data_IF_451202179250
#
_entry.id   IF_451202179250
#
_cell.length_a   1.000
_cell.length_b   1.000
_cell.length_c   1.000
_cell.angle_alpha   90.00
_cell.angle_beta   90.00
_cell.angle_gamma   90.00
#
_symmetry.space_group_name_H-M   'P 1'
#
loop_
_entity.id
_entity.type
_entity.pdbx_description
1 polymer ?
#
# COMPACT_ATOMS: atom_id res chain seq x y z
N UNK A 1 16.91 -37.30 53.49
CA UNK A 1 17.75 -37.04 52.40
C UNK A 1 16.76 -36.47 51.10
N UNK A 2 16.37 -35.27 51.03
CA UNK A 2 15.41 -34.98 50.07
C UNK A 2 16.19 -33.65 48.78
N UNK A 3 16.11 -34.57 47.61
CA UNK A 3 16.72 -33.89 46.48
C UNK A 3 15.38 -32.66 45.82
N UNK A 4 15.79 -31.19 45.84
CA UNK A 4 15.18 -29.90 45.49
C UNK A 4 15.94 -30.36 43.70
N UNK A 5 15.26 -30.61 42.79
CA UNK A 5 15.71 -30.36 40.88
C UNK A 5 14.98 -28.30 41.24
N UNK A 6 15.91 -27.96 41.00
CA UNK A 6 16.12 -26.59 40.29
C UNK A 6 15.51 -27.11 38.77
N UNK A 7 14.46 -26.26 38.72
CA UNK A 7 13.59 -25.84 37.32
C UNK A 7 14.73 -24.37 36.51
N UNK A 8 15.88 -24.57 35.91
CA UNK A 8 16.31 -23.38 35.34
C UNK A 8 15.31 -22.96 33.56
N UNK A 9 14.02 -22.05 33.72
CA UNK A 9 13.83 -22.05 33.02
C UNK A 9 14.26 -21.01 31.81
N UNK A 10 15.05 -21.41 30.96
CA UNK A 10 15.82 -20.57 29.97
C UNK A 10 15.20 -20.10 28.63
N UNK A 11 14.69 -18.71 29.32
CA UNK A 11 13.64 -17.58 28.66
C UNK A 11 14.79 -17.57 27.18
N UNK A 12 14.44 -18.06 26.40
CA UNK A 12 15.05 -17.88 24.57
C UNK A 12 14.90 -16.19 24.25
N UNK A 13 14.66 -15.15 24.69
CA UNK A 13 14.82 -13.91 23.60
C UNK A 13 14.92 -14.18 22.43
N UNK A 14 14.41 -14.48 21.89
CA UNK A 14 14.17 -14.16 20.65
C UNK A 14 14.49 -12.72 19.71
N UNK A 15 15.96 -12.67 19.70
CA UNK A 15 15.90 -11.14 19.34
C UNK A 15 15.35 -11.16 17.98
N UNK A 16 14.44 -10.68 17.18
CA UNK A 16 13.83 -10.67 16.01
C UNK A 16 14.56 -9.27 15.49
N UNK A 17 15.73 -9.97 14.60
CA UNK A 17 16.38 -8.66 13.94
C UNK A 17 15.93 -8.38 12.74
N UNK A 18 14.88 -7.48 13.07
CA UNK A 18 14.69 -6.18 11.92
C UNK A 18 15.27 -6.07 10.98
N UNK A 19 15.58 -6.32 9.89
CA UNK A 19 16.04 -6.28 9.12
C UNK A 19 15.80 -4.75 8.53
N UNK A 20 16.16 -3.42 9.21
CA UNK A 20 16.13 -2.70 8.73
C UNK A 20 16.74 -2.20 7.67
N UNK A 21 15.48 -1.90 7.08
CA UNK A 21 16.35 -2.01 5.32
C UNK A 21 17.08 0.08 5.60
N UNK A 22 18.56 0.52 5.31
CA UNK A 22 18.83 2.12 5.43
C UNK A 22 17.84 2.79 5.44
N UNK A 23 17.15 3.49 6.46
CA UNK A 23 16.82 4.52 6.49
C UNK A 23 15.09 4.64 6.07
N UNK A 24 14.57 3.45 5.89
CA UNK A 24 13.06 3.31 5.74
C UNK A 24 12.63 2.36 6.92
N UNK A 25 11.52 2.89 7.45
CA UNK A 25 10.69 1.70 7.80
C UNK A 25 8.99 1.34 7.32
N UNK A 26 8.57 0.57 7.67
CA UNK A 26 6.91 0.63 6.97
C UNK A 26 6.20 -0.03 8.38
N UNK A 27 5.75 0.59 8.41
CA UNK A 27 4.89 -0.33 10.11
C UNK A 27 3.31 -0.29 9.35
N UNK A 28 3.02 -1.90 9.77
CA UNK A 28 1.42 -2.00 9.61
C UNK A 28 0.39 -1.61 10.88
N UNK A 29 -0.63 -0.44 10.10
CA UNK A 29 -1.08 0.50 11.19
C UNK A 29 -2.67 -0.26 11.70
N UNK A 30 -2.88 -1.49 11.20
CA UNK A 30 -4.52 -1.82 11.14
C UNK A 30 -5.21 -2.38 12.78
N UNK A 31 -4.11 -2.98 13.29
CA UNK A 31 -4.68 -3.25 14.43
C UNK A 31 -4.99 -1.73 15.71
N UNK A 32 -5.92 -1.97 16.83
CA UNK A 32 -6.27 -1.02 17.67
C UNK A 32 -7.21 0.36 17.38
N UNK A 33 -7.92 0.47 16.27
CA UNK A 33 -8.88 1.18 15.94
C UNK A 33 -10.14 1.35 16.80
N UNK A 34 -10.43 2.46 16.89
CA UNK A 34 -11.93 2.72 17.70
C UNK A 34 -12.42 3.08 16.70
N UNK A 35 -13.98 2.59 16.89
CA UNK A 35 -15.55 2.85 15.90
C UNK A 35 -16.38 3.49 16.02
N UNK A 36 -17.01 4.79 15.88
CA UNK A 36 -18.34 4.92 16.49
C UNK A 36 -18.93 5.10 15.43
N UNK A 37 -20.23 5.25 14.82
CA UNK A 37 -21.24 5.32 13.93
C UNK A 37 -21.76 6.39 14.31
N UNK A 38 -22.40 7.30 13.14
CA UNK A 38 -23.04 8.88 13.12
C UNK A 38 -21.41 9.86 13.41
N UNK A 39 -22.22 11.30 12.72
CA UNK A 39 -21.54 12.35 13.44
C UNK A 39 -21.19 12.82 14.39
N UNK A 40 -19.72 12.50 14.81
CA UNK A 40 -19.72 12.79 16.52
C UNK A 40 -19.01 13.99 16.27
N UNK A 41 -19.54 14.86 17.12
CA UNK A 41 -19.10 16.31 17.48
C UNK A 41 -17.74 16.23 18.23
N UNK A 42 -16.76 17.09 17.89
CA UNK A 42 -15.42 16.99 18.24
C UNK A 42 -14.35 15.77 18.47
N UNK A 43 -15.12 14.91 18.03
CA UNK A 43 -14.62 13.39 17.66
C UNK A 43 -12.75 13.95 17.45
N UNK A 44 -12.70 14.90 16.63
CA UNK A 44 -10.77 14.69 16.02
C UNK A 44 -10.16 15.74 17.13
N UNK A 45 -10.88 15.97 18.72
CA UNK A 45 -10.51 16.39 19.86
C UNK A 45 -9.60 15.62 20.15
N UNK A 46 -8.00 15.42 20.73
CA UNK A 46 -7.34 14.81 21.29
C UNK A 46 -8.15 14.68 23.39
N UNK A 47 -8.77 15.12 23.40
CA UNK A 47 -9.40 15.28 24.57
C UNK A 47 -10.29 14.52 24.49
N UNK A 48 -10.73 14.35 23.67
CA UNK A 48 -12.13 13.59 23.37
C UNK A 48 -12.25 11.84 24.15
N UNK A 49 -13.54 11.76 24.90
CA UNK A 49 -13.12 10.11 25.30
C UNK A 49 -13.51 9.10 24.47
N UNK A 50 -13.08 8.04 23.93
CA UNK A 50 -13.57 7.35 23.00
C UNK A 50 -13.63 5.96 23.61
N UNK A 51 -13.15 5.70 24.56
CA UNK A 51 -13.39 4.54 25.85
C UNK A 51 -14.60 3.43 25.60
N UNK A 52 -15.81 3.87 25.33
CA UNK A 52 -17.14 3.58 24.83
C UNK A 52 -16.99 2.86 23.69
N UNK A 53 -16.46 3.27 22.69
CA UNK A 53 -16.02 3.02 21.13
C UNK A 53 -15.86 1.88 20.85
N UNK A 54 -16.48 0.92 19.54
CA UNK A 54 -16.14 -0.76 19.32
C UNK A 54 -14.88 -0.73 18.69
N UNK A 55 -14.03 -1.74 19.23
CA UNK A 55 -12.84 -2.03 18.88
C UNK A 55 -12.67 -2.31 17.92
N UNK A 56 -12.11 -2.49 16.85
CA UNK A 56 -12.02 -3.16 15.41
C UNK A 56 -10.61 -2.88 14.96
N UNK A 57 -10.25 -3.88 14.19
CA UNK A 57 -8.73 -4.23 13.37
C UNK A 57 -9.59 -3.94 11.93
N UNK A 58 -8.50 -3.18 11.21
CA UNK A 58 -8.52 -3.16 9.68
C UNK A 58 -8.01 -4.81 8.91
N UNK A 59 -8.88 -4.75 7.96
CA UNK A 59 -9.68 -3.72 6.95
C UNK A 59 -10.91 -4.01 7.82
N UNK A 60 -12.20 -3.31 7.24
CA UNK A 60 -13.08 -3.43 8.19
C UNK A 60 -14.14 -2.01 7.83
N UNK A 61 -15.24 -3.05 7.00
CA UNK A 61 -16.70 -1.79 7.03
C UNK A 61 -17.53 -1.61 8.21
N UNK A 62 -17.99 -1.07 8.28
CA UNK A 62 -18.52 -0.40 9.25
C UNK A 62 -19.97 -0.94 9.33
N UNK A 63 -20.71 -1.84 8.10
CA UNK A 63 -22.06 -2.29 7.76
C UNK A 63 -21.68 -3.56 7.27
N UNK A 64 -20.35 -4.33 7.54
CA UNK A 64 -20.68 -5.67 7.16
C UNK A 64 -21.60 -6.49 7.78
N UNK A 65 -21.88 -6.56 9.04
CA UNK A 65 -22.58 -7.48 9.24
C UNK A 65 -24.16 -7.07 8.89
N UNK A 66 -24.36 -6.31 8.48
CA UNK A 66 -26.11 -6.14 7.93
C UNK A 66 -26.39 -6.97 6.31
N UNK A 67 -25.32 -7.41 5.65
CA UNK A 67 -25.17 -8.34 4.74
C UNK A 67 -25.59 -9.35 4.44
N UNK A 68 -26.09 -9.90 6.04
CA UNK A 68 -27.32 -11.18 6.16
C UNK A 68 -28.28 -10.77 6.64
N UNK A 69 -29.18 -9.26 7.12
CA UNK A 69 -29.54 -8.98 8.03
C UNK A 69 -30.71 -7.90 7.19
N UNK A 70 -29.89 -7.63 5.69
CA UNK A 70 -30.82 -6.26 4.87
C UNK A 70 -30.54 -6.64 3.81
N UNK A 71 -31.07 -6.36 2.40
CA UNK A 71 -31.20 -6.25 1.27
C UNK A 71 -29.45 -5.01 1.19
N UNK A 72 -29.18 -5.70 -0.10
CA UNK A 72 -28.12 -5.28 -0.78
C UNK A 72 -27.81 -3.33 -1.00
N UNK A 73 -29.51 -2.70 -1.05
CA UNK A 73 -29.95 -1.51 -1.56
C UNK A 73 -30.12 -1.02 0.20
N UNK A 74 -30.30 -1.41 0.82
CA UNK A 74 -30.91 -0.84 2.16
C UNK A 74 -29.44 -1.02 3.41
N UNK A 75 -28.57 -1.55 2.73
CA UNK A 75 -27.32 -1.23 4.21
C UNK A 75 -27.62 0.11 4.21
N UNK A 76 -27.01 -0.01 5.84
CA UNK A 76 -26.79 1.65 6.56
C UNK A 76 -25.29 2.55 5.83
N UNK A 77 -25.97 4.15 5.63
CA UNK A 77 -24.98 4.31 4.55
C UNK A 77 -25.07 6.08 5.49
N UNK A 78 -24.02 6.25 6.21
CA UNK A 78 -23.94 7.12 6.90
C UNK A 78 -22.36 7.68 6.87
N UNK A 79 -22.24 8.66 8.19
CA UNK A 79 -20.59 8.73 8.31
C UNK A 79 -20.50 7.95 9.82
N UNK A 80 -19.19 7.91 9.84
CA UNK A 80 -18.80 7.28 10.88
C UNK A 80 -16.93 7.94 11.54
N UNK A 81 -16.90 7.44 12.71
CA UNK A 81 -15.55 8.23 12.67
C UNK A 81 -14.91 6.73 13.28
N UNK A 82 -13.29 7.13 12.50
CA UNK A 82 -12.30 5.71 12.93
C UNK A 82 -11.41 6.87 13.96
N UNK A 83 -10.85 6.06 15.31
CA UNK A 83 -10.16 7.09 16.01
C UNK A 83 -8.99 5.91 16.46
N UNK A 84 -7.91 5.94 16.61
CA UNK A 84 -6.81 5.49 17.08
C UNK A 84 -5.63 6.40 18.00
N UNK A 85 -5.08 5.56 19.35
CA UNK A 85 -4.14 6.13 19.74
C UNK A 85 -3.00 5.28 19.50
N UNK A 86 -2.07 5.89 19.26
CA UNK A 86 -0.67 5.33 18.77
C UNK A 86 1.01 5.85 19.44
N UNK A 87 1.84 5.58 19.49
CA UNK A 87 3.11 6.46 19.65
C UNK A 87 4.17 6.08 19.06
N UNK A 88 4.78 6.80 17.89
CA UNK A 88 5.86 7.04 17.34
C UNK A 88 7.06 6.43 18.15
N UNK A 89 7.85 5.60 17.61
CA UNK A 89 9.63 5.47 18.11
C UNK A 89 9.99 6.70 18.60
N UNK A 90 11.26 7.57 19.13
CA UNK A 90 11.67 8.44 19.57
C UNK A 90 12.83 9.10 18.74
N UNK A 91 13.54 8.08 17.79
CA UNK A 91 14.57 8.32 16.73
C UNK A 91 13.75 8.65 15.80
N UNK A 92 12.57 8.44 15.26
CA UNK A 92 11.25 9.33 14.32
C UNK A 92 11.24 10.75 14.43
N UNK A 93 12.09 11.22 15.38
CA UNK A 93 12.13 12.75 15.55
C UNK A 93 13.25 13.23 14.35
N UNK A 94 12.87 14.33 13.90
CA UNK A 94 13.84 15.02 12.55
C UNK A 94 13.53 14.16 11.24
N UNK A 95 12.69 13.20 10.97
CA UNK A 95 12.41 12.01 10.34
C UNK A 95 10.66 12.46 9.27
N UNK A 96 10.63 11.92 8.12
CA UNK A 96 9.70 12.09 7.46
C UNK A 96 8.68 11.02 7.70
N UNK A 97 7.45 11.32 8.08
CA UNK A 97 6.25 10.43 8.65
C UNK A 97 5.30 10.82 7.46
N UNK A 98 4.93 9.35 6.70
CA UNK A 98 3.64 9.44 6.32
C UNK A 98 2.28 8.42 6.36
N UNK A 99 1.39 8.63 6.22
CA UNK A 99 0.40 7.83 6.44
C UNK A 99 -0.11 7.11 4.76
N UNK A 100 -0.26 5.77 4.75
CA UNK A 100 -1.16 5.24 3.34
C UNK A 100 -2.30 4.81 3.41
N UNK A 101 -2.98 5.18 3.02
CA UNK A 101 -4.41 4.19 3.20
C UNK A 101 -4.86 4.17 1.57
N UNK A 102 -4.94 2.16 1.98
CA UNK A 102 -5.26 1.55 0.41
C UNK A 102 -6.78 1.88 0.10
N UNK A 103 -7.52 2.81 0.49
CA UNK A 103 -8.87 2.76 0.47
C UNK A 103 -9.82 3.11 1.56
N UNK A 104 -10.37 4.38 1.53
CA UNK A 104 -11.17 5.16 2.63
C UNK A 104 -12.64 5.42 1.68
N UNK A 105 -13.66 4.70 2.52
CA UNK A 105 -14.82 4.68 1.39
C UNK A 105 -16.09 6.12 2.25
N UNK A 106 -16.88 6.63 1.62
CA UNK A 106 -16.27 7.33 0.46
C UNK A 106 -15.17 8.94 0.09
N UNK A 107 -15.48 9.35 1.26
CA UNK A 107 -14.92 10.68 1.41
C UNK A 107 -14.37 10.60 2.73
N UNK A 108 -13.11 11.35 3.49
CA UNK A 108 -12.41 10.96 4.22
C UNK A 108 -11.85 12.44 4.73
N UNK A 109 -12.13 12.72 5.90
CA UNK A 109 -11.60 14.26 6.39
C UNK A 109 -10.51 13.76 7.80
N UNK A 110 -9.12 14.06 7.59
CA UNK A 110 -7.81 13.00 8.30
C UNK A 110 -7.56 13.94 9.26
N UNK A 111 -7.51 13.90 10.46
CA UNK A 111 -7.11 14.30 11.64
C UNK A 111 -6.02 13.66 12.69
N UNK A 112 -4.97 14.48 13.03
CA UNK A 112 -3.63 14.03 13.57
C UNK A 112 -3.74 15.22 14.77
N UNK A 113 -4.38 14.63 16.31
CA UNK A 113 -3.95 15.46 17.26
C UNK A 113 -4.64 17.01 17.51
N UNK A 114 -5.68 16.30 16.96
CA UNK A 114 -6.90 17.82 16.90
C UNK A 114 -6.80 18.35 15.59
N UNK A 115 -5.48 18.83 14.53
CA UNK A 115 -5.71 19.24 13.15
C UNK A 115 -6.20 17.95 12.47
N UNK A 116 -6.60 18.96 11.40
CA UNK A 116 -7.14 18.88 10.09
C UNK A 116 -5.38 18.45 9.57
N UNK A 117 -5.38 17.27 8.44
CA UNK A 117 -4.13 17.22 8.01
C UNK A 117 -4.55 17.50 6.35
N UNK A 118 -5.97 16.49 5.84
CA UNK A 118 -6.25 16.79 4.72
C UNK A 118 -7.45 15.92 4.28
N UNK A 119 -7.88 15.73 3.28
CA UNK A 119 -9.35 15.24 2.44
C UNK A 119 -8.71 14.48 1.60
N UNK A 120 -9.22 13.49 1.45
CA UNK A 120 -9.26 12.85 0.23
C UNK A 120 -10.69 11.63 -0.21
N UNK A 121 -10.90 12.21 -1.11
CA UNK A 121 -12.70 11.31 -1.90
C UNK A 121 -12.13 10.37 -3.40
N UNK A 122 -12.88 9.63 -3.36
CA UNK A 122 -12.74 8.56 -4.07
C UNK A 122 -11.83 6.92 -3.06
N UNK A 123 -13.70 6.37 -2.80
CA UNK A 123 -13.41 4.96 -1.58
C UNK A 123 -12.53 3.90 -2.29
N UNK A 124 -11.95 4.47 -3.35
CA UNK A 124 -11.26 2.61 -3.98
C UNK A 124 -9.94 3.00 -4.35
N UNK A 125 -9.29 4.08 -4.70
CA UNK A 125 -7.69 4.53 -4.67
C UNK A 125 -6.88 4.32 -3.46
N UNK A 126 -5.77 4.00 -3.71
CA UNK A 126 -4.79 4.58 -2.39
C UNK A 126 -4.42 6.26 -2.80
N UNK A 127 -3.90 6.71 -1.16
CA UNK A 127 -4.21 7.95 -1.10
C UNK A 127 -3.13 7.77 -0.05
N UNK A 128 -2.42 9.16 0.30
CA UNK A 128 -1.41 9.52 1.59
C UNK A 128 -1.59 10.54 2.28
N UNK A 129 -0.67 11.11 3.05
CA UNK A 129 -1.04 12.18 3.72
C UNK A 129 0.94 11.91 4.37
N UNK A 130 1.48 13.23 4.18
CA UNK A 130 2.19 13.94 5.44
C UNK A 130 1.96 14.63 6.50
N UNK A 131 2.22 13.55 7.81
CA UNK A 131 2.46 13.52 8.97
C UNK A 131 3.53 14.44 9.81
N UNK A 132 4.32 14.11 8.98
CA UNK A 132 5.63 15.12 9.82
C UNK A 132 5.35 16.40 10.69
N UNK A 133 4.60 17.09 10.05
CA UNK A 133 4.42 18.86 10.95
C UNK A 133 3.14 18.35 12.22
N UNK A 134 2.80 16.90 12.26
CA UNK A 134 1.63 17.04 12.92
C UNK A 134 1.65 16.35 14.28
N UNK A 135 2.63 14.96 13.92
CA UNK A 135 2.88 14.07 15.30
C UNK A 135 4.28 14.82 15.89
N UNK A 136 4.38 13.91 17.04
CA UNK A 136 4.92 13.79 18.20
C UNK A 136 5.99 12.83 18.27
N UNK A 137 7.02 12.40 17.66
CA UNK A 137 7.68 10.98 18.14
C UNK A 137 7.83 11.05 19.68
N UNK A 138 7.78 9.73 20.20
CA UNK A 138 8.35 9.37 21.46
C UNK A 138 6.69 9.94 22.42
N UNK A 139 5.94 10.46 22.01
CA UNK A 139 4.91 10.64 22.73
C UNK A 139 3.68 10.19 21.89
N UNK A 140 2.60 10.09 23.00
CA UNK A 140 1.32 9.52 22.26
C UNK A 140 1.08 10.59 21.49
N UNK A 141 0.14 9.98 20.59
CA UNK A 141 -0.87 11.05 19.01
C UNK A 141 -2.37 9.98 19.21
N UNK A 142 -2.77 11.16 18.85
CA UNK A 142 -4.58 10.33 18.32
C UNK A 142 -4.46 10.67 16.74
N UNK A 143 -5.10 9.88 16.27
CA UNK A 143 -5.49 9.97 14.88
C UNK A 143 -6.77 9.82 14.80
N UNK A 144 -7.42 10.38 13.78
CA UNK A 144 -9.03 10.41 13.86
C UNK A 144 -9.34 10.71 12.40
N UNK A 145 -10.36 9.67 11.72
CA UNK A 145 -10.74 9.59 10.41
C UNK A 145 -12.15 10.12 10.52
N UNK A 146 -13.21 10.72 9.62
CA UNK A 146 -14.11 11.04 9.95
C UNK A 146 -14.24 10.56 8.33
N UNK A 147 -14.79 9.81 8.22
CA UNK A 147 -15.23 8.95 7.02
C UNK A 147 -17.02 9.31 6.69
N UNK A 148 -17.34 9.64 5.56
CA UNK A 148 -18.40 10.28 5.38
C UNK A 148 -18.77 8.46 4.11
N UNK A 149 -19.62 8.21 4.39
CA UNK A 149 -20.18 6.98 3.01
C UNK A 149 -21.86 6.97 2.98
N UNK A 150 -22.58 8.35 2.95
CA UNK A 150 -23.49 8.47 2.15
C UNK A 150 -23.79 7.89 1.12
N UNK A 151 -24.71 7.61 0.59
CA UNK A 151 -25.24 7.61 -0.70
C UNK A 151 -24.96 8.48 -1.90
N UNK A 152 -25.68 9.73 -1.31
CA UNK A 152 -25.60 10.89 -1.92
C UNK A 152 -24.49 11.45 -2.25
N UNK A 153 -23.26 10.96 -1.68
CA UNK A 153 -21.73 11.81 -1.22
C UNK A 153 -21.89 12.14 -2.55
N UNK A 154 -21.28 13.63 -2.81
CA UNK A 154 -21.10 14.12 -3.93
C UNK A 154 -19.58 14.40 -3.16
N UNK A 155 -18.45 14.03 -4.91
CA UNK A 155 -16.98 15.29 -5.00
C UNK A 155 -17.62 16.78 -4.64
N UNK A 156 -16.93 17.15 -3.52
CA UNK A 156 -16.56 18.72 -3.17
C UNK A 156 -16.24 19.62 -4.33
N UNK A 157 -15.55 19.31 -5.36
CA UNK A 157 -14.87 20.10 -6.18
C UNK A 157 -16.23 20.18 -7.09
N UNK A 158 -16.69 18.89 -7.84
CA UNK A 158 -17.88 18.81 -9.30
C UNK A 158 -18.95 18.58 -8.89
N UNK A 159 -19.39 18.52 -7.73
CA UNK A 159 -20.81 17.97 -7.26
C UNK A 159 -20.98 16.76 -8.41
N UNK A 160 -20.47 16.15 -8.35
CA UNK A 160 -20.66 14.87 -9.23
C UNK A 160 -20.47 13.41 -7.53
N UNK A 161 -21.84 12.46 -8.15
CA UNK A 161 -21.89 11.50 -7.19
C UNK A 161 -20.74 10.36 -7.92
N UNK A 162 -20.20 10.20 -6.81
CA UNK A 162 -19.58 8.54 -6.81
C UNK A 162 -20.40 7.48 -6.79
N UNK A 163 -21.72 7.30 -6.73
CA UNK A 163 -22.49 6.14 -6.82
C UNK A 163 -23.51 5.87 -7.60
N UNK A 164 -23.81 4.97 -8.41
CA UNK A 164 -24.35 4.94 -9.14
C UNK A 164 -25.40 5.05 -8.68
N UNK A 165 -26.49 5.09 -9.81
CA UNK A 165 -28.17 5.76 -9.46
C UNK A 165 -28.51 4.49 -8.68
N UNK A 166 -28.40 3.27 -9.03
CA UNK A 166 -29.43 2.20 -8.87
C UNK A 166 -29.04 1.28 -7.42
N UNK A 167 -29.00 1.54 -6.32
CA UNK A 167 -28.74 1.32 -4.95
C UNK A 167 -28.66 -0.65 -5.29
N UNK A 168 -29.37 -1.14 -6.22
CA UNK A 168 -29.39 -2.68 -6.21
C UNK A 168 -28.35 -3.07 -6.97
N UNK A 169 -27.47 -2.44 -7.43
CA UNK A 169 -26.33 -2.91 -8.67
C UNK A 169 -24.68 -2.96 -7.43
N UNK A 170 -24.66 -1.97 -5.95
CA UNK A 170 -23.46 -2.34 -5.52
C UNK A 170 -23.89 -2.20 -4.57
N UNK A 171 -23.65 -2.58 -3.73
CA UNK A 171 -23.42 -2.72 -1.78
C UNK A 171 -22.21 -1.46 -1.42
N UNK A 172 -23.10 -0.41 -0.74
CA UNK A 172 -22.41 0.65 -0.22
C UNK A 172 -21.80 0.32 1.22
N UNK A 173 -20.88 -0.88 1.02
CA UNK A 173 -19.76 -0.99 2.20
C UNK A 173 -18.72 0.63 2.37
N UNK A 174 -18.93 0.75 3.72
CA UNK A 174 -18.04 2.23 3.96
C UNK A 174 -16.81 2.08 4.67
N UNK A 175 -16.55 2.95 5.47
CA UNK A 175 -15.10 2.80 6.57
C UNK A 175 -13.82 2.86 5.93
N UNK A 176 -12.87 1.66 6.13
CA UNK A 176 -11.30 1.71 6.43
C UNK A 176 -11.41 0.29 5.79
N UNK A 177 -11.87 -0.46 4.43
CA UNK A 177 -12.05 -1.59 3.90
C UNK A 177 -10.86 -1.81 3.38
N UNK A 178 -9.23 -1.17 3.79
CA UNK A 178 -8.34 -1.37 3.31
C UNK A 178 -6.85 -1.83 4.20
N UNK A 179 -6.16 -2.00 3.97
CA UNK A 179 -4.68 -1.65 5.07
C UNK A 179 -4.46 -0.07 5.06
N UNK A 180 -3.85 0.29 6.44
CA UNK A 180 -3.50 1.43 6.34
C UNK A 180 -2.02 1.12 7.08
N UNK A 181 -0.89 2.18 5.92
CA UNK A 181 0.37 1.81 6.57
C UNK A 181 1.23 3.20 7.26
N UNK A 182 1.82 3.20 7.79
CA UNK A 182 2.32 4.25 8.28
C UNK A 182 4.05 3.80 7.47
N UNK A 183 4.84 5.21 7.43
CA UNK A 183 5.69 4.96 6.54
C UNK A 183 6.84 6.43 7.55
N UNK A 184 7.77 5.84 7.99
CA UNK A 184 9.08 6.87 8.20
C UNK A 184 10.13 6.83 7.66
N UNK A 185 10.69 8.10 6.86
CA UNK A 185 11.71 8.45 5.79
C UNK A 185 12.46 9.23 6.58
N UNK A 186 14.02 9.11 5.96
CA UNK A 186 14.83 10.27 6.13
C UNK A 186 14.47 11.20 5.55
N UNK A 187 15.02 12.46 5.32
CA UNK A 187 14.64 13.73 4.74
C UNK A 187 14.73 13.53 3.02
N UNK A 188 16.14 12.69 2.88
CA UNK A 188 16.24 12.25 1.07
C UNK A 188 15.71 10.69 1.41
N UNK A 189 14.92 10.38 0.36
CA UNK A 189 14.12 9.69 0.22
C UNK A 189 13.67 9.74 -1.29
N UNK A 190 13.38 8.34 -1.65
CA UNK A 190 12.68 7.90 -2.57
C UNK A 190 11.30 7.71 -2.26
N UNK A 191 10.31 8.41 -3.32
CA UNK A 191 9.15 8.96 -2.75
C UNK A 191 7.95 7.94 -2.91
N UNK A 192 6.53 8.00 -1.89
CA UNK A 192 5.89 7.16 -2.02
C UNK A 192 5.26 6.55 -3.24
N UNK A 193 4.69 5.79 -3.87
CA UNK A 193 4.07 5.35 -5.27
C UNK A 193 2.64 5.90 -4.85
N UNK A 194 2.14 7.46 -4.16
CA UNK A 194 0.91 7.69 -3.82
C UNK A 194 0.72 9.21 -4.62
N UNK A 195 0.00 9.00 -5.75
CA UNK A 195 -0.19 10.10 -6.45
C UNK A 195 -1.07 11.09 -5.72
N UNK A 196 -2.38 10.35 -5.43
CA UNK A 196 -3.61 10.79 -4.60
C UNK A 196 -2.83 11.51 -3.62
N UNK A 197 -3.13 13.23 -3.42
CA UNK A 197 -2.85 13.86 -2.27
C UNK A 197 -0.94 14.17 -1.83
N UNK A 198 -0.32 13.07 -2.17
CA UNK A 198 1.19 13.20 -2.05
C UNK A 198 1.98 13.91 -3.33
N UNK A 199 1.08 13.47 -4.85
CA UNK A 199 1.46 13.97 -5.98
C UNK A 199 2.90 13.05 -6.14
N UNK A 200 2.74 11.82 -5.67
CA UNK A 200 4.95 11.01 -5.90
C UNK A 200 4.23 10.02 -6.66
N UNK A 201 5.45 9.70 -7.33
CA UNK A 201 5.54 8.76 -8.68
C UNK A 201 5.33 7.07 -7.75
N UNK A 202 6.68 7.30 -6.43
CA UNK A 202 7.36 6.05 -6.20
C UNK A 202 8.92 5.66 -7.36
N UNK A 203 8.65 4.64 -7.28
CA UNK A 203 9.67 3.35 -7.48
C UNK A 203 9.07 2.83 -8.95
N UNK A 204 9.76 3.18 -10.47
CA UNK A 204 8.96 2.51 -11.30
C UNK A 204 9.65 1.18 -11.73
N UNK A 205 9.58 -0.20 -12.01
CA UNK A 205 10.89 -1.05 -12.52
C UNK A 205 9.60 -1.57 -13.37
N UNK A 206 10.79 -1.35 -14.98
CA UNK A 206 10.21 -1.85 -16.33
C UNK A 206 10.93 -3.12 -17.01
N UNK A 207 10.73 -3.65 -18.15
CA UNK A 207 11.95 -4.06 -19.13
C UNK A 207 11.58 -3.81 -20.53
N UNK A 208 12.47 -3.35 -21.23
CA UNK A 208 12.71 -3.29 -23.09
C UNK A 208 13.52 -4.52 -23.38
N UNK A 209 13.45 -4.37 -25.04
CA UNK A 209 14.08 -4.85 -26.03
C UNK A 209 13.36 -6.71 -25.22
N UNK A 210 12.92 -6.91 -24.94
CA UNK A 210 12.43 -8.43 -24.63
C UNK A 210 12.87 -9.30 -25.54
N UNK A 211 13.55 -10.20 -25.01
CA UNK A 211 14.25 -11.42 -26.44
C UNK A 211 13.49 -12.69 -25.27
N UNK A 212 12.67 -13.24 -25.64
CA UNK A 212 11.93 -14.25 -24.93
C UNK A 212 12.68 -15.54 -24.73
N UNK A 213 13.19 -16.01 -26.02
CA UNK A 213 13.66 -17.28 -26.84
C UNK A 213 15.63 -17.05 -26.12
N UNK A 214 16.02 -15.57 -26.25
CA UNK A 214 17.57 -15.38 -25.84
C UNK A 214 17.45 -15.62 -24.31
N UNK A 215 16.29 -15.46 -23.18
CA UNK A 215 16.12 -15.11 -21.99
C UNK A 215 16.61 -13.49 -21.74
N UNK A 216 16.68 -12.70 -22.80
CA UNK A 216 17.20 -11.49 -22.63
C UNK A 216 16.56 -10.17 -22.44
N UNK A 217 16.73 -9.26 -21.81
CA UNK A 217 16.12 -7.83 -21.78
C UNK A 217 16.82 -6.90 -21.13
N UNK A 218 16.36 -5.62 -21.35
CA UNK A 218 17.11 -4.39 -20.61
C UNK A 218 16.36 -4.18 -19.76
N UNK A 219 16.66 -4.39 -18.41
CA UNK A 219 15.91 -4.03 -17.08
C UNK A 219 16.22 -2.31 -17.00
N UNK A 220 15.08 -1.31 -16.71
CA UNK A 220 14.84 -0.05 -16.11
C UNK A 220 14.89 0.11 -14.86
N UNK A 221 15.16 1.08 -13.87
CA UNK A 221 14.45 1.19 -12.75
C UNK A 221 14.74 2.82 -12.87
N UNK A 222 13.57 2.93 -11.97
CA UNK A 222 13.35 5.04 -12.41
C UNK A 222 12.48 4.74 -10.66
N UNK A 223 13.12 6.08 -9.99
CA UNK A 223 13.25 6.31 -8.97
C UNK A 223 12.60 7.23 -8.55
N UNK A 224 11.50 8.32 -8.59
CA UNK A 224 11.60 9.58 -7.60
C UNK A 224 11.83 10.04 -6.30
N UNK A 225 12.46 10.99 -6.20
CA UNK A 225 13.75 10.73 -4.94
C UNK A 225 13.49 12.44 -4.47
N UNK A 226 13.16 12.90 -3.15
CA UNK A 226 12.60 14.43 -3.15
C UNK A 226 14.22 14.32 -1.86
N UNK A 227 14.56 16.21 -1.82
CA UNK A 227 15.52 16.01 -1.04
C UNK A 227 15.33 17.29 -0.36
N UNK A 228 14.57 16.56 0.81
CA UNK A 228 13.97 17.66 2.22
C UNK A 228 14.66 18.34 3.00
N UNK A 229 16.23 17.92 3.05
CA UNK A 229 17.04 18.13 4.10
C UNK A 229 17.52 19.83 3.79
N UNK A 230 18.85 20.43 4.63
CA UNK A 230 18.96 22.07 4.34
C UNK A 230 20.17 21.77 3.32
N UNK A 231 20.76 21.33 2.63
CA UNK A 231 21.82 20.89 2.16
C UNK A 231 21.73 20.23 1.04
N UNK A 232 22.46 20.44 -0.06
CA UNK A 232 22.54 19.81 -1.07
C UNK A 232 22.96 17.95 -1.23
N UNK A 233 22.61 17.51 -1.64
CA UNK A 233 23.28 15.93 -1.91
C UNK A 233 23.83 15.13 -3.22
N UNK A 234 25.04 15.28 -3.09
CA UNK A 234 25.31 14.00 -4.58
C UNK A 234 24.60 12.68 -3.93
N UNK A 235 23.86 12.10 -4.93
CA UNK A 235 23.38 10.47 -4.76
C UNK A 235 23.55 9.90 -5.82
N UNK A 236 23.96 8.51 -5.19
CA UNK A 236 24.49 7.71 -6.53
C UNK A 236 23.00 6.76 -6.55
N UNK A 237 22.66 6.09 -7.36
CA UNK A 237 21.28 4.86 -7.45
C UNK A 237 21.98 3.73 -7.69
N UNK A 238 21.86 2.99 -6.71
CA UNK A 238 21.75 1.45 -7.06
C UNK A 238 20.68 1.11 -7.13
N UNK A 239 20.45 -0.27 -7.47
CA UNK A 239 19.65 -1.61 -8.25
C UNK A 239 20.45 -2.93 -7.99
N UNK A 240 19.42 -3.53 -7.29
CA UNK A 240 20.31 -5.15 -7.23
C UNK A 240 18.36 -5.75 -7.62
N UNK A 241 18.59 -7.10 -8.47
CA UNK A 241 17.65 -7.25 -9.11
C UNK A 241 18.15 -8.71 -8.55
N UNK A 242 17.08 -9.39 -7.67
CA UNK A 242 16.75 -11.00 -7.01
C UNK A 242 16.33 -11.80 -7.36
N UNK A 243 16.42 -13.11 -7.83
CA UNK A 243 15.25 -14.44 -7.68
C UNK A 243 14.66 -14.55 -7.25
N UNK A 244 13.67 -15.29 -7.18
CA UNK A 244 12.77 -16.01 -6.62
C UNK A 244 13.12 -16.64 -5.39
N UNK A 245 14.38 -16.77 -5.29
CA UNK A 245 15.22 -17.93 -4.54
C UNK A 245 16.01 -16.94 -3.85
N UNK A 246 16.10 -16.07 -3.71
CA UNK A 246 16.78 -14.49 -3.30
C UNK A 246 18.35 -14.92 -3.62
N UNK A 247 18.69 -15.31 -5.03
CA UNK A 247 20.20 -15.63 -5.11
C UNK A 247 20.13 -13.78 -6.18
N UNK A 248 21.12 -13.01 -5.97
CA UNK A 248 21.09 -11.95 -6.77
C UNK A 248 21.42 -12.52 -8.36
N UNK A 249 20.83 -12.13 -9.35
CA UNK A 249 21.23 -12.18 -10.62
C UNK A 249 21.65 -10.87 -11.62
N UNK A 250 21.71 -9.94 -11.16
CA UNK A 250 22.38 -8.43 -11.38
C UNK A 250 22.20 -7.04 -10.39
N UNK A 251 23.61 -6.32 -10.29
CA UNK A 251 23.80 -5.65 -10.00
C UNK A 251 24.18 -4.18 -10.78
N UNK A 252 23.24 -3.32 -10.62
CA UNK A 252 23.78 -2.18 -11.34
C UNK A 252 23.37 -0.57 -10.89
N UNK A 253 23.89 0.27 -11.34
CA UNK A 253 23.89 1.54 -10.90
C UNK A 253 23.57 3.10 -12.25
N UNK A 254 22.92 3.97 -11.98
CA UNK A 254 22.58 4.95 -12.30
C UNK A 254 23.95 6.00 -12.43
N UNK A 255 23.83 7.24 -12.99
CA UNK A 255 24.56 8.44 -12.59
C UNK A 255 24.33 8.82 -11.29
N UNK A 256 24.94 9.74 -10.62
CA UNK A 256 25.11 9.84 -9.43
C UNK A 256 24.91 11.57 -9.64
N UNK A 257 23.57 11.84 -9.23
CA UNK A 257 22.86 13.31 -9.41
C UNK A 257 23.12 14.05 -8.13
N UNK A 258 23.51 15.42 -8.26
CA UNK A 258 22.97 16.36 -7.14
C UNK A 258 21.81 17.24 -7.04
N UNK A 259 20.90 16.72 -5.83
CA UNK A 259 19.56 17.64 -5.66
C UNK A 259 19.66 18.29 -4.60
N UNK A 260 19.40 19.50 -4.91
CA UNK A 260 18.95 20.32 -3.74
C UNK A 260 18.15 20.60 -2.78
N UNK A 261 18.39 21.18 -1.66
CA UNK A 261 17.08 21.41 -0.83
C UNK A 261 15.76 21.67 -1.37
N UNK A 262 14.72 21.10 -1.23
CA UNK A 262 13.61 21.01 -2.12
C UNK A 262 13.39 20.43 -3.43
N UNK A 263 14.68 19.88 -3.58
CA UNK A 263 14.42 19.45 -5.45
C UNK A 263 13.68 18.12 -5.28
N UNK A 264 12.97 17.88 -6.47
CA UNK A 264 12.34 16.26 -6.33
C UNK A 264 12.94 15.75 -7.96
N UNK A 265 13.38 14.97 -8.13
CA UNK A 265 14.11 14.40 -9.70
C UNK A 265 13.73 13.17 -9.55
N UNK A 266 13.80 12.50 -10.64
CA UNK A 266 13.83 11.26 -11.29
C UNK A 266 15.48 10.70 -11.58
N UNK A 267 15.61 9.52 -10.72
CA UNK A 267 16.71 8.85 -11.13
C UNK A 267 16.75 7.66 -11.63
N UNK A 268 17.75 7.56 -12.62
CA UNK A 268 17.36 6.29 -13.73
C UNK A 268 18.55 5.27 -13.65
N UNK A 269 18.43 4.01 -13.81
CA UNK A 269 19.27 3.68 -13.80
C UNK A 269 18.96 1.66 -15.03
N UNK A 270 19.70 1.82 -16.03
CA UNK A 270 19.40 0.31 -16.48
C UNK A 270 20.64 -0.69 -17.12
N UNK A 271 20.16 -2.44 -17.20
CA UNK A 271 21.70 -2.90 -17.98
C UNK A 271 20.63 -4.21 -18.34
N UNK A 272 21.55 -4.24 -19.61
CA UNK A 272 20.85 -5.54 -20.27
C UNK A 272 20.98 -6.79 -19.08
N UNK A 273 19.87 -7.73 -19.08
CA UNK A 273 20.17 -8.96 -18.05
C UNK A 273 20.07 -9.97 -18.66
N UNK A 274 20.41 -11.16 -18.51
CA UNK A 274 20.71 -12.51 -19.34
C UNK A 274 20.40 -13.07 -18.38
N UNK A 275 19.42 -14.57 -19.29
CA UNK A 275 19.10 -16.07 -18.13
C UNK A 275 17.51 -15.45 -17.42
N UNK A 276 17.04 -14.48 -17.48
CA UNK A 276 15.86 -13.89 -17.47
C UNK A 276 14.52 -15.00 -17.57
N UNK A 277 13.90 -15.29 -16.44
CA UNK A 277 12.44 -15.76 -16.49
C UNK A 277 11.51 -15.17 -16.66
N UNK A 278 10.69 -14.80 -17.56
CA UNK A 278 9.49 -14.13 -18.07
C UNK A 278 8.06 -14.85 -17.52
N UNK A 279 7.38 -13.78 -17.04
CA UNK A 279 6.42 -13.71 -16.46
C UNK A 279 5.02 -14.22 -17.39
N UNK A 280 4.67 -15.73 -17.40
CA UNK A 280 3.74 -16.09 -18.01
C UNK A 280 2.67 -16.67 -17.57
N UNK A 281 1.22 -16.56 -18.34
CA UNK A 281 0.36 -17.64 -17.34
C UNK A 281 0.55 -19.16 -17.42
N UNK A 282 0.43 -19.55 -15.96
CA UNK A 282 0.92 -20.64 -15.43
C UNK A 282 2.21 -20.63 -15.43
N UNK A 283 2.77 -19.77 -15.27
CA UNK A 283 4.50 -19.55 -14.80
C UNK A 283 4.75 -18.25 -14.25
N UNK A 284 4.13 -17.72 -12.91
CA UNK A 284 3.83 -16.35 -12.42
C UNK A 284 5.37 -16.61 -11.64
N UNK A 285 6.57 -15.84 -12.52
CA UNK A 285 7.76 -15.88 -11.86
C UNK A 285 8.01 -14.20 -11.79
N UNK A 286 8.21 -13.95 -10.24
CA UNK A 286 8.42 -12.68 -9.94
C UNK A 286 9.93 -12.19 -9.01
N UNK A 287 10.66 -11.53 -9.37
CA UNK A 287 11.74 -11.01 -9.16
C UNK A 287 11.78 -9.80 -8.16
N UNK A 288 12.40 -10.07 -7.21
CA UNK A 288 12.70 -8.94 -5.98
C UNK A 288 13.54 -8.05 -6.53
N UNK A 289 12.84 -6.46 -6.44
CA UNK A 289 14.13 -5.64 -6.73
C UNK A 289 14.46 -4.38 -5.63
N UNK A 290 15.89 -4.38 -5.61
CA UNK A 290 15.74 -3.31 -4.26
C UNK A 290 16.25 -2.57 -5.04
N UNK A 291 15.91 -1.15 -4.83
CA UNK A 291 16.38 0.63 -4.98
C UNK A 291 17.29 0.88 -4.39
N UNK A 292 18.13 1.17 -3.76
CA UNK A 292 18.63 2.04 -2.92
C UNK A 292 19.62 3.51 -3.48
N UNK A 293 19.24 4.38 -2.01
CA UNK A 293 20.01 5.90 -2.67
C UNK A 293 20.99 5.93 -2.03
N UNK A 294 22.55 6.10 -2.42
CA UNK A 294 23.43 6.03 -1.15
C UNK A 294 24.38 7.64 -1.58
N UNK A 295 24.90 7.77 -0.73
CA UNK A 295 25.63 8.94 0.10
C UNK A 295 26.92 8.22 0.32
N UNK A 296 28.11 9.00 -0.64
CA UNK A 296 29.72 8.37 0.05
C UNK A 296 29.80 6.72 -0.25
N UNK A 297 28.65 6.31 -0.90
CA UNK A 297 28.99 4.70 -1.12
C UNK A 297 28.05 3.82 -0.09
N UNK A 298 27.47 4.59 1.30
CA UNK A 298 26.62 4.58 2.10
C UNK A 298 25.02 4.22 1.31
N UNK A 299 24.41 3.21 1.82
CA UNK A 299 23.12 2.73 1.57
C UNK A 299 21.97 4.03 2.70
N UNK A 300 21.19 4.83 1.98
CA UNK A 300 20.78 5.87 3.27
C UNK A 300 19.23 5.90 2.97
N UNK A 301 18.83 4.97 1.97
CA UNK A 301 16.93 4.72 1.56
C UNK A 301 17.13 3.28 0.34
N UNK A 302 16.10 2.53 0.71
CA UNK A 302 16.07 1.52 0.39
C UNK A 302 14.59 1.23 -0.04
N UNK A 303 14.26 0.75 -1.36
CA UNK A 303 12.96 0.34 -1.60
C UNK A 303 12.89 -1.26 -2.35
N UNK A 304 11.65 -1.72 -1.69
CA UNK A 304 11.88 -3.40 -2.43
C UNK A 304 10.37 -3.22 -2.97
N UNK A 305 10.52 -3.44 -4.35
CA UNK A 305 9.54 -3.71 -5.35
C UNK A 305 9.45 -5.89 -5.64
N UNK A 306 8.14 -5.83 -5.53
CA UNK A 306 8.39 -7.21 -6.59
C UNK A 306 7.64 -7.14 -7.87
N UNK A 307 8.56 -7.44 -8.77
CA UNK A 307 7.61 -7.63 -10.11
C UNK A 307 8.12 -8.72 -11.09
N UNK A 308 7.39 -9.13 -12.09
CA UNK A 308 7.76 -9.77 -12.91
C UNK A 308 7.73 -9.04 -14.79
N UNK A 309 8.57 -9.28 -15.34
CA UNK A 309 8.84 -9.19 -16.27
C UNK A 309 7.85 -9.71 -17.84
N UNK A 310 7.19 -9.31 -18.81
CA UNK A 310 6.63 -9.86 -19.67
C UNK A 310 6.99 -8.83 -21.04
N UNK A 311 6.38 -9.94 -22.04
CA UNK A 311 6.35 -8.87 -23.57
C UNK A 311 4.54 -9.43 -23.84
N UNK A 312 3.68 -7.82 -23.81
CA UNK A 312 2.42 -8.62 -24.45
C UNK A 312 2.24 -7.28 -25.69
N UNK A 313 1.58 -7.47 -26.39
CA UNK A 313 1.55 -7.39 -27.90
C UNK A 313 0.26 -7.88 -28.30
N UNK A 314 -0.77 -6.36 -28.87
CA UNK A 314 -2.30 -6.47 -29.13
C UNK A 314 -2.08 -6.68 -31.14
N UNK A 315 -2.43 -7.70 -31.30
CA UNK A 315 -1.53 -7.60 -33.06
C UNK A 315 -2.54 -8.63 -33.84
N UNK A 316 -3.41 -8.57 -35.08
CA UNK A 316 -4.15 -9.69 -36.06
C UNK A 316 -5.20 -10.18 -35.18
N UNK A 317 -5.82 -9.24 -34.32
CA UNK A 317 -6.35 -9.44 -33.90
C UNK A 317 -6.52 -10.74 -32.36
N UNK A 318 -5.50 -10.80 -32.44
CA UNK A 318 -4.74 -11.43 -31.18
C UNK A 318 -3.95 -10.46 -30.15
N UNK A 319 -3.83 -11.58 -29.29
CA UNK A 319 -3.34 -11.15 -27.83
C UNK A 319 -1.88 -12.59 -27.74
N UNK A 320 -0.57 -11.71 -28.03
CA UNK A 320 0.43 -12.22 -27.27
C UNK A 320 0.88 -11.84 -26.35
N UNK A 321 1.21 -12.76 -25.37
CA UNK A 321 2.03 -12.86 -24.64
C UNK A 321 3.46 -13.67 -24.76
N UNK A 322 4.53 -13.24 -24.56
CA UNK A 322 6.05 -13.61 -24.68
C UNK A 322 5.81 -14.39 -25.66
N UNK A 323 5.59 -13.43 -27.02
CA UNK A 323 5.67 -14.06 -28.55
C UNK A 323 4.57 -15.54 -28.35
N UNK A 324 4.04 -15.79 -28.00
CA UNK A 324 3.03 -17.08 -28.47
C UNK A 324 1.51 -15.89 -28.31
N UNK A 325 0.46 -17.15 -28.73
CA UNK A 325 -1.10 -16.67 -29.13
C UNK A 325 -1.67 -16.88 -27.72
N UNK A 326 -2.29 -16.29 -27.18
CA UNK A 326 -3.12 -16.42 -26.09
C UNK A 326 -4.36 -16.05 -26.14
N UNK A 327 -5.21 -17.82 -25.76
CA UNK A 327 -6.76 -17.01 -25.90
C UNK A 327 -7.42 -16.75 -24.47
N UNK A 328 -8.22 -15.61 -24.72
CA UNK A 328 -8.33 -15.23 -23.43
C UNK A 328 -9.73 -15.98 -23.05
N UNK A 329 -9.42 -16.48 -21.80
CA UNK A 329 -10.76 -17.34 -20.87
C UNK A 329 -11.05 -16.72 -19.72
N UNK A 330 -12.08 -15.87 -19.02
CA UNK A 330 -11.99 -14.93 -18.19
C UNK A 330 -13.69 -15.12 -17.27
N UNK A 331 -13.35 -14.40 -16.04
CA UNK A 331 -14.44 -14.22 -15.39
C UNK A 331 -14.78 -12.75 -14.71
N UNK A 332 -15.77 -11.76 -14.73
CA UNK A 332 -16.23 -10.92 -14.48
C UNK A 332 -16.03 -11.30 -12.80
N UNK A 333 -15.54 -10.29 -11.93
CA UNK A 333 -15.66 -10.90 -10.48
C UNK A 333 -16.30 -9.05 -9.66
N UNK A 334 -16.73 -9.37 -8.62
CA UNK A 334 -17.50 -8.16 -7.89
C UNK A 334 -17.20 -8.81 -6.47
N UNK A 335 -16.10 -8.04 -5.51
CA UNK A 335 -15.74 -8.80 -4.24
C UNK A 335 -16.96 -8.13 -3.46
N UNK A 336 -17.43 -7.07 -3.73
CA UNK A 336 -18.44 -6.62 -3.07
C UNK A 336 -19.88 -7.78 -2.69
N UNK A 337 -20.21 -8.11 -3.69
CA UNK A 337 -21.17 -8.97 -4.02
C UNK A 337 -21.42 -10.44 -3.81
N UNK A 338 -19.73 -10.70 -3.89
CA UNK A 338 -19.66 -12.18 -3.99
C UNK A 338 -18.92 -12.31 -2.66
N UNK A 339 -19.00 -11.79 -1.69
CA UNK A 339 -18.59 -12.21 -0.22
C UNK A 339 -19.44 -11.81 0.72
N UNK A 340 -20.60 -11.70 0.99
CA UNK A 340 -21.33 -10.69 1.80
C UNK A 340 -20.59 -11.03 3.58
N UNK A 341 -20.77 -10.12 4.00
CA UNK A 341 -20.20 -10.11 5.34
C UNK A 341 -18.56 -9.53 5.33
N UNK A 342 -17.83 -9.36 4.39
CA UNK A 342 -16.38 -9.64 4.61
C UNK A 342 -16.43 -8.38 3.39
N UNK A 343 -17.47 -7.79 2.85
CA UNK A 343 -17.39 -6.78 1.54
C UNK A 343 -16.64 -6.53 1.03
N UNK A 344 -16.22 -4.74 1.02
CA UNK A 344 -14.71 -4.51 0.48
C UNK A 344 -13.39 -4.97 1.12
N UNK A 345 -13.47 -5.54 2.21
CA UNK A 345 -12.86 -5.74 3.28
C UNK A 345 -12.07 -7.02 2.86
N UNK A 346 -11.92 -7.93 2.03
CA UNK A 346 -11.19 -8.88 1.22
C UNK A 346 -9.87 -8.89 1.86
N UNK A 347 -9.96 -10.21 2.41
CA UNK A 347 -8.28 -9.88 3.11
C UNK A 347 -7.62 -11.28 1.58
N UNK A 348 -6.30 -11.31 1.74
CA UNK A 348 -5.06 -11.44 0.47
C UNK A 348 -5.66 -13.13 0.31
N UNK A 349 -6.19 -14.01 1.18
CA UNK A 349 -6.16 -15.36 1.54
C UNK A 349 -7.34 -15.82 0.39
N UNK A 350 -8.82 -14.67 0.68
CA UNK A 350 -9.43 -14.91 -0.07
C UNK A 350 -9.58 -14.45 -1.48
N UNK A 351 -8.84 -13.63 -1.96
CA UNK A 351 -8.13 -13.43 -2.99
C UNK A 351 -7.72 -14.42 -3.84
N UNK A 352 -6.67 -14.82 -2.83
CA UNK A 352 -5.88 -15.91 -3.40
C UNK A 352 -6.57 -17.43 -4.07
N UNK A 353 -8.05 -17.71 -3.08
CA UNK A 353 -8.88 -18.57 -2.83
C UNK A 353 -9.76 -18.63 -4.16
N UNK A 354 -10.18 -17.11 -4.25
CA UNK A 354 -11.23 -16.53 -5.52
C UNK A 354 -10.29 -16.84 -6.71
N UNK A 355 -8.93 -16.29 -7.35
CA UNK A 355 -8.51 -16.62 -7.99
C UNK A 355 -7.85 -18.25 -8.02
N UNK A 356 -7.85 -18.67 -7.48
CA UNK A 356 -7.43 -20.30 -7.41
C UNK A 356 -8.66 -21.17 -7.48
N UNK A 357 -9.45 -20.31 -7.68
CA UNK A 357 -10.41 -21.61 -8.58
C UNK A 357 -11.38 -21.47 -9.79
N UNK A 358 -10.60 -19.99 -9.95
CA UNK A 358 -10.89 -19.27 -11.48
C UNK A 358 -9.77 -20.12 -12.55
N UNK A 359 -8.50 -20.39 -11.76
CA UNK A 359 -7.62 -21.12 -12.30
C UNK A 359 -7.53 -22.18 -12.54
N UNK A 360 -8.21 -22.92 -11.71
CA UNK A 360 -9.17 -24.23 -11.36
C UNK A 360 -9.87 -24.94 -12.91
N UNK A 361 -10.73 -23.59 -13.16
CA UNK A 361 -11.39 -23.75 -14.12
C UNK A 361 -10.90 -23.12 -15.50
N UNK A 362 -9.61 -23.27 -15.61
CA UNK A 362 -8.70 -22.73 -16.84
C UNK A 362 -8.90 -21.26 -16.97
N UNK A 363 -9.52 -20.53 -16.08
CA UNK A 363 -9.14 -18.96 -16.77
C UNK A 363 -8.10 -18.57 -16.61
N UNK A 364 -7.37 -17.21 -17.24
CA UNK A 364 -6.15 -16.74 -17.80
C UNK A 364 -6.48 -15.26 -17.51
N UNK A 365 -7.80 -14.56 -17.49
CA UNK A 365 -7.92 -13.10 -17.38
C UNK A 365 -9.40 -13.33 -16.37
N UNK A 366 -9.04 -12.20 -15.60
CA UNK A 366 -10.23 -11.20 -14.29
C UNK A 366 -10.25 -9.77 -14.69
N UNK A 367 -11.53 -10.14 -15.00
CA UNK A 367 -12.12 -8.22 -14.83
C UNK A 367 -12.81 -7.46 -14.04
N UNK A 368 -11.84 -7.22 -13.34
CA UNK A 368 -12.33 -6.70 -11.99
C UNK A 368 -13.59 -5.17 -11.96
N UNK A 369 -14.62 -5.46 -11.41
CA UNK A 369 -15.61 -4.79 -11.76
C UNK A 369 -15.84 -3.63 -9.84
#
# INVERSE_FOLDING_TARGET
MRLRFLWISLCLLMVISSIHAAGREKYNFNSGWKLKVGDIAQAESVSYSDTEWKSVTLPHAFNEDEAFKLNIKDLTDTIVWYRKHFRLPADAKGRKVFIEFEGARQGIDLYVNGHLVGQHENGVMAFGFDLTAFVKPGKENVIAARIDNNWDYAEKATGVKYQWSNRNFNANYGGLPKNVWLHVTDKLYQTLPLYSNLQTTGVYIYAEDIQVRARKARIHAESEVKNETKKSQTVGYLVELFDRDGKLVKSFRGEEKKINPGEKVVLSAESEVEGLHFWSWGYGYLYTVKTALCIEGKKTDEVITRTGFRKTRFADGKVWLNDRVIQLKGFAQRTSNEWPAVGMSVPAWLSDYSNGLMVKANANLVRWM
#
